data_IF_422415461155
#
_entry.id   IF_422415461155
#
_cell.length_a   1.000
_cell.length_b   1.000
_cell.length_c   1.000
_cell.angle_alpha   90.00
_cell.angle_beta   90.00
_cell.angle_gamma   90.00
#
_symmetry.space_group_name_H-M   'P 1'
#
loop_
_entity.id
_entity.type
_entity.pdbx_description
1 polymer ?
#
# COMPACT_ATOMS: atom_id res chain seq x y z
N UNK A 1 13.74 -15.24 -58.44
CA UNK A 1 14.05 -15.43 -57.02
C UNK A 1 13.94 -16.98 -56.59
N UNK A 2 15.38 -17.33 -55.98
CA UNK A 2 14.83 -18.72 -55.21
C UNK A 2 14.72 -18.66 -53.62
N UNK A 3 13.93 -18.43 -53.30
CA UNK A 3 13.79 -18.84 -51.32
C UNK A 3 14.31 -19.91 -50.93
N UNK A 4 15.00 -20.11 -50.11
CA UNK A 4 15.46 -21.29 -48.98
C UNK A 4 14.54 -21.14 -48.01
N UNK A 5 14.18 -22.21 -47.44
CA UNK A 5 12.89 -22.48 -46.54
C UNK A 5 14.14 -23.08 -45.46
N UNK A 6 14.30 -23.21 -44.22
CA UNK A 6 14.36 -23.67 -43.08
C UNK A 6 13.35 -24.19 -41.96
N UNK A 7 13.40 -25.68 -41.11
CA UNK A 7 12.36 -25.80 -40.62
C UNK A 7 12.70 -25.96 -39.74
N UNK A 8 11.80 -25.48 -38.44
CA UNK A 8 12.30 -25.48 -36.92
C UNK A 8 13.46 -24.94 -36.40
N UNK A 9 13.61 -23.85 -36.90
CA UNK A 9 15.54 -23.46 -36.57
C UNK A 9 15.41 -23.10 -35.15
N UNK A 10 16.54 -23.52 -34.47
CA UNK A 10 16.97 -23.03 -33.47
C UNK A 10 16.94 -21.31 -32.94
N UNK A 11 16.53 -20.97 -31.82
CA UNK A 11 16.79 -20.03 -31.62
C UNK A 11 17.91 -18.94 -32.19
N UNK A 12 19.27 -19.57 -32.01
CA UNK A 12 21.05 -19.41 -32.13
C UNK A 12 20.50 -18.78 -33.91
N UNK A 13 20.02 -19.85 -34.50
CA UNK A 13 19.85 -19.99 -35.90
C UNK A 13 18.72 -18.85 -36.69
N UNK A 14 18.16 -18.56 -35.65
CA UNK A 14 16.86 -17.71 -36.07
C UNK A 14 17.97 -16.10 -36.33
N UNK A 15 18.39 -16.34 -35.21
CA UNK A 15 19.17 -14.68 -34.41
C UNK A 15 20.12 -14.21 -35.62
N UNK A 16 21.05 -15.55 -36.00
CA UNK A 16 22.24 -15.25 -36.94
C UNK A 16 21.44 -15.04 -38.59
N UNK A 17 20.59 -15.88 -38.75
CA UNK A 17 19.74 -15.20 -40.10
C UNK A 17 18.73 -14.24 -39.93
N UNK A 18 18.11 -13.80 -39.00
CA UNK A 18 17.54 -12.34 -38.75
C UNK A 18 18.99 -11.38 -39.21
N UNK A 19 20.04 -11.23 -38.23
CA UNK A 19 20.92 -10.36 -38.77
C UNK A 19 21.49 -10.11 -40.08
N UNK A 20 21.16 -11.09 -40.75
CA UNK A 20 21.65 -11.28 -41.91
C UNK A 20 21.12 -10.83 -43.51
N UNK A 21 19.48 -11.44 -42.87
CA UNK A 21 18.66 -10.66 -43.38
C UNK A 21 16.78 -10.52 -43.48
N UNK A 22 17.06 -10.02 -41.89
CA UNK A 22 16.30 -9.23 -41.32
C UNK A 22 14.80 -8.55 -42.08
N UNK A 23 15.18 -7.63 -42.96
CA UNK A 23 14.35 -7.28 -43.98
C UNK A 23 13.12 -8.15 -45.05
N UNK A 24 14.17 -9.35 -45.20
CA UNK A 24 13.16 -10.24 -46.34
C UNK A 24 13.02 -11.68 -45.17
N UNK A 25 13.18 -11.78 -44.22
CA UNK A 25 12.98 -13.58 -43.22
C UNK A 25 12.03 -13.07 -43.06
N UNK A 26 11.31 -13.95 -43.42
CA UNK A 26 9.64 -14.65 -42.97
C UNK A 26 10.13 -15.67 -41.79
N UNK A 27 9.68 -15.71 -40.52
CA UNK A 27 9.57 -16.95 -39.76
C UNK A 27 7.81 -17.11 -38.93
N UNK A 28 6.95 -17.81 -39.39
CA UNK A 28 5.69 -17.52 -39.11
C UNK A 28 5.84 -18.75 -38.16
N UNK A 29 5.12 -18.10 -36.50
CA UNK A 29 4.61 -18.58 -35.80
C UNK A 29 4.13 -19.64 -35.68
N UNK A 30 3.83 -21.12 -34.80
CA UNK A 30 2.98 -22.39 -35.23
C UNK A 30 1.79 -21.97 -34.36
N UNK A 31 1.98 -21.09 -33.41
CA UNK A 31 1.04 -20.56 -32.31
C UNK A 31 1.19 -18.97 -32.49
N UNK A 32 -0.05 -18.15 -32.67
CA UNK A 32 -0.40 -16.83 -32.63
C UNK A 32 -0.12 -16.44 -31.55
N UNK A 33 0.08 -17.09 -29.99
CA UNK A 33 -0.23 -16.73 -28.92
C UNK A 33 0.67 -17.76 -28.04
N UNK A 34 1.76 -16.85 -26.93
CA UNK A 34 1.79 -17.79 -25.95
C UNK A 34 1.47 -16.71 -24.63
N UNK A 35 0.81 -17.66 -23.30
CA UNK A 35 0.80 -16.76 -22.05
C UNK A 35 2.60 -16.35 -21.60
N UNK A 36 2.48 -14.78 -21.21
CA UNK A 36 3.47 -14.19 -20.77
C UNK A 36 4.09 -15.33 -19.24
N UNK A 37 2.94 -15.94 -18.40
CA UNK A 37 3.21 -16.96 -17.50
C UNK A 37 4.55 -17.58 -17.88
N UNK A 38 4.35 -18.47 -19.19
CA UNK A 38 5.19 -19.37 -19.77
C UNK A 38 6.61 -18.96 -20.30
N UNK A 39 6.73 -17.85 -20.09
CA UNK A 39 8.58 -17.13 -20.70
C UNK A 39 8.76 -16.48 -19.57
N UNK A 40 7.71 -15.35 -18.90
CA UNK A 40 8.61 -14.54 -17.73
C UNK A 40 8.08 -15.35 -16.10
N UNK A 41 9.11 -15.20 -15.35
CA UNK A 41 8.80 -15.61 -13.65
C UNK A 41 8.69 -14.27 -13.14
N UNK A 42 7.85 -14.08 -12.67
CA UNK A 42 8.30 -12.81 -11.53
C UNK A 42 7.56 -12.71 -10.09
N UNK A 43 8.66 -12.58 -9.20
CA UNK A 43 7.95 -12.61 -7.51
C UNK A 43 8.40 -11.40 -7.26
N UNK A 44 7.50 -10.99 -6.09
CA UNK A 44 7.37 -9.41 -5.35
C UNK A 44 7.99 -10.02 -3.99
N UNK A 45 8.73 -9.01 -3.83
CA UNK A 45 9.31 -8.97 -2.30
C UNK A 45 8.88 -7.73 -1.40
N UNK A 46 8.23 -8.03 -0.51
CA UNK A 46 7.56 -7.30 0.44
C UNK A 46 8.49 -6.70 1.65
N UNK A 47 7.75 -5.68 2.15
CA UNK A 47 8.27 -4.80 2.85
C UNK A 47 8.72 -5.76 4.36
N UNK A 48 10.01 -5.90 4.90
CA UNK A 48 10.17 -6.80 6.03
C UNK A 48 9.07 -6.44 7.49
N UNK A 49 8.40 -5.48 7.39
CA UNK A 49 7.52 -5.25 8.70
C UNK A 49 5.95 -6.17 8.28
N UNK A 50 5.82 -6.67 7.25
CA UNK A 50 4.67 -7.32 6.70
C UNK A 50 4.90 -8.61 6.84
N UNK A 51 5.89 -9.56 7.57
CA UNK A 51 6.39 -10.47 8.13
C UNK A 51 7.39 -10.62 9.55
N UNK A 52 6.94 -9.27 10.10
CA UNK A 52 7.51 -9.32 11.20
C UNK A 52 6.68 -9.48 12.35
N UNK A 53 6.76 -9.26 13.34
CA UNK A 53 5.89 -9.47 14.80
C UNK A 53 4.76 -8.15 14.92
N UNK A 54 5.52 -7.13 14.64
CA UNK A 54 4.60 -5.87 14.32
C UNK A 54 3.70 -6.01 13.96
N UNK A 55 2.92 -7.20 13.36
CA UNK A 55 1.87 -7.30 12.66
C UNK A 55 1.34 -8.59 13.02
N UNK A 56 1.57 -9.22 14.20
CA UNK A 56 1.52 -10.71 15.12
C UNK A 56 0.24 -10.22 15.81
N UNK A 57 -0.60 -10.97 16.05
CA UNK A 57 -2.10 -10.16 17.19
C UNK A 57 -1.65 -11.00 18.64
N UNK A 58 -1.06 -11.64 18.18
CA UNK A 58 -0.60 -12.71 19.52
C UNK A 58 0.46 -12.76 20.63
N UNK A 59 1.64 -11.40 19.83
CA UNK A 59 2.30 -11.18 20.60
C UNK A 59 2.69 -10.14 20.79
N UNK A 60 3.01 -9.13 19.51
CA UNK A 60 3.56 -7.80 20.03
C UNK A 60 2.25 -6.93 20.29
N UNK A 61 0.87 -7.03 19.96
CA UNK A 61 -0.33 -6.68 20.09
C UNK A 61 -0.91 -6.83 21.54
N UNK A 62 -0.59 -8.03 22.32
CA UNK A 62 -0.45 -8.12 23.39
C UNK A 62 -0.30 -7.20 24.61
N UNK A 63 0.92 -6.71 23.80
CA UNK A 63 1.39 -5.18 25.24
C UNK A 63 1.03 -4.30 25.18
N UNK A 64 -0.19 -4.21 24.66
CA UNK A 64 -0.97 -2.91 24.31
C UNK A 64 -2.66 -3.59 24.83
N UNK A 65 -2.58 -4.58 25.82
CA UNK A 65 -3.97 -4.71 26.47
C UNK A 65 -3.86 -4.41 28.12
N UNK A 66 -3.17 -2.91 28.36
CA UNK A 66 -2.77 -2.50 29.47
C UNK A 66 -4.47 -1.71 29.95
N UNK A 67 -4.81 -2.32 31.41
CA UNK A 67 -5.81 -1.59 32.04
C UNK A 67 -5.41 -0.27 32.66
N UNK A 68 -5.66 0.66 31.29
CA UNK A 68 -5.01 2.06 32.30
C UNK A 68 -5.94 2.73 32.22
N UNK A 69 -6.01 3.58 33.49
CA UNK A 69 -7.34 3.89 33.77
C UNK A 69 -6.91 5.91 34.17
N UNK A 70 -5.60 6.17 33.35
CA UNK A 70 -4.94 7.42 33.75
C UNK A 70 -4.35 7.86 32.68
N UNK A 71 -4.06 7.09 31.57
CA UNK A 71 -3.26 7.86 30.41
C UNK A 71 -3.71 8.65 29.49
N UNK A 72 -3.53 9.63 29.05
CA UNK A 72 -3.45 10.64 28.09
C UNK A 72 -4.17 10.17 26.60
N UNK A 73 -5.31 10.54 26.08
CA UNK A 73 -5.78 10.35 25.05
C UNK A 73 -4.76 9.75 23.98
N UNK A 74 -4.13 10.68 23.66
CA UNK A 74 -3.10 10.52 22.22
C UNK A 74 -1.87 9.92 22.50
N UNK A 75 -1.78 9.17 24.22
CA UNK A 75 -0.17 8.02 24.82
C UNK A 75 -0.68 6.95 23.28
N UNK A 76 0.40 6.75 22.99
CA UNK A 76 1.29 5.55 22.05
C UNK A 76 0.45 4.32 22.45
N UNK A 77 0.39 4.38 23.78
CA UNK A 77 -0.11 2.59 24.86
C UNK A 77 -1.05 2.79 24.65
N UNK A 78 -2.18 3.54 24.45
CA UNK A 78 -3.58 3.41 24.43
C UNK A 78 -3.92 3.29 22.55
N UNK A 79 -3.38 3.33 21.70
CA UNK A 79 -3.64 3.33 20.11
C UNK A 79 -2.15 3.04 19.44
N UNK A 80 -1.82 2.51 19.79
CA UNK A 80 -0.54 1.19 19.40
C UNK A 80 -0.88 0.11 18.83
N UNK A 81 -1.63 -0.84 19.40
CA UNK A 81 -2.53 -1.67 18.89
C UNK A 81 -3.34 -1.19 17.33
N UNK A 82 -4.31 -0.43 17.49
CA UNK A 82 -5.26 -0.05 16.44
C UNK A 82 -3.99 0.52 15.51
N UNK A 83 -2.75 1.08 15.21
CA UNK A 83 -1.86 1.98 14.53
C UNK A 83 -1.20 0.22 13.71
N UNK A 84 -0.74 -0.62 14.40
CA UNK A 84 -0.13 -1.81 14.16
C UNK A 84 -1.46 -2.91 13.53
N UNK A 85 -2.24 -2.69 13.88
CA UNK A 85 -3.27 -3.33 12.92
C UNK A 85 -3.99 -2.64 11.96
N UNK A 86 -3.90 -1.35 11.83
CA UNK A 86 -3.67 -0.58 10.19
C UNK A 86 -2.51 -1.33 9.33
N UNK A 87 -1.34 -1.24 9.84
CA UNK A 87 -0.04 -1.73 9.08
C UNK A 87 -0.57 -3.12 8.70
N UNK A 88 -1.10 -4.26 9.49
CA UNK A 88 -1.40 -5.10 9.31
C UNK A 88 -2.67 -5.04 7.94
N UNK A 89 -3.69 -4.17 8.00
CA UNK A 89 -4.15 -4.07 7.02
C UNK A 89 -3.68 -3.89 5.86
N UNK A 90 -2.90 -2.79 5.72
CA UNK A 90 -2.36 -2.48 4.74
C UNK A 90 -0.77 -3.47 3.96
N UNK A 91 -0.44 -4.39 4.67
CA UNK A 91 0.37 -5.59 4.26
C UNK A 91 -0.40 -6.54 3.64
N UNK A 92 -1.93 -6.69 4.30
CA UNK A 92 -2.55 -7.36 3.51
C UNK A 92 -3.56 -7.25 2.25
N UNK A 93 -3.34 -6.01 1.90
CA UNK A 93 -4.00 -5.30 0.98
C UNK A 93 -2.96 -5.21 -0.03
N UNK A 94 -1.70 -5.02 0.20
CA UNK A 94 -0.74 -4.76 -0.76
C UNK A 94 -0.18 -5.79 -1.29
N UNK A 95 -0.38 -7.28 -0.09
CA UNK A 95 -0.20 -8.20 -0.70
C UNK A 95 -1.39 -9.37 -1.68
N UNK A 96 -3.06 -8.92 -1.16
CA UNK A 96 -3.53 -8.75 -1.93
C UNK A 96 -3.65 -8.06 -3.81
N UNK A 97 -3.10 -6.64 -3.80
CA UNK A 97 -3.03 -5.79 -4.90
C UNK A 97 -1.95 -6.18 -6.09
N UNK A 98 -0.83 -6.71 -5.57
CA UNK A 98 0.38 -7.59 -6.19
C UNK A 98 0.06 -8.83 -6.34
N UNK A 99 -0.75 -9.87 -5.87
CA UNK A 99 -1.12 -11.15 -6.36
C UNK A 99 -1.95 -10.84 -7.35
N UNK A 100 -3.21 -10.21 -7.49
CA UNK A 100 -4.11 -9.61 -8.24
C UNK A 100 -3.69 -9.69 -9.64
N UNK A 101 -2.45 -8.50 -10.02
CA UNK A 101 -1.59 -7.86 -10.85
C UNK A 101 -0.82 -8.62 -11.50
N UNK A 102 0.00 -9.71 -10.79
CA UNK A 102 0.54 -10.75 -11.08
C UNK A 102 -0.10 -11.93 -11.57
N UNK A 103 -1.49 -11.99 -11.20
CA UNK A 103 -2.32 -13.31 -11.86
C UNK A 103 -2.55 -12.44 -13.16
N UNK A 104 -2.89 -11.02 -13.29
CA UNK A 104 -3.56 -10.60 -14.61
C UNK A 104 -2.28 -10.77 -15.48
N UNK A 105 -0.63 -10.24 -15.13
CA UNK A 105 0.55 -10.68 -15.84
C UNK A 105 0.26 -11.92 -16.65
N UNK A 106 -0.08 -12.70 -15.54
CA UNK A 106 0.26 -14.34 -16.05
C UNK A 106 -0.58 -14.65 -16.91
N UNK A 107 -2.04 -14.19 -16.80
CA UNK A 107 -3.20 -14.07 -17.62
C UNK A 107 -2.93 -13.43 -19.40
N UNK A 108 -1.77 -12.61 -19.08
CA UNK A 108 -1.82 -11.55 -20.40
C UNK A 108 -1.16 -12.05 -21.62
N UNK A 109 -1.64 -12.53 -22.57
CA UNK A 109 -0.86 -13.52 -23.98
C UNK A 109 -0.07 -12.44 -24.54
N UNK A 110 1.20 -12.71 -25.22
CA UNK A 110 2.01 -12.54 -26.25
C UNK A 110 1.67 -12.86 -27.34
N UNK A 111 1.05 -11.83 -28.43
CA UNK A 111 0.14 -12.24 -29.44
C UNK A 111 1.17 -11.54 -31.18
N UNK A 112 1.76 -12.91 -31.65
CA UNK A 112 2.36 -11.91 -32.93
C UNK A 112 2.53 -13.41 -33.84
N UNK A 113 1.60 -12.96 -35.54
CA UNK A 113 2.27 -13.87 -36.35
C UNK A 113 3.68 -14.39 -37.04
N UNK A 114 4.55 -13.42 -36.15
CA UNK A 114 6.06 -14.37 -36.98
C UNK A 114 6.92 -13.96 -35.76
N UNK A 115 7.59 -14.67 -35.67
CA UNK A 115 8.87 -14.46 -34.72
C UNK A 115 9.49 -12.67 -35.00
N UNK A 116 9.37 -12.10 -33.39
CA UNK A 116 9.65 -11.02 -33.39
C UNK A 116 11.47 -11.06 -33.16
N UNK A 117 12.49 -9.87 -33.43
CA UNK A 117 13.76 -9.57 -33.04
C UNK A 117 14.00 -9.70 -31.34
N UNK A 118 14.31 -9.87 -30.56
CA UNK A 118 14.72 -10.06 -29.49
C UNK A 118 14.90 -8.65 -28.69
N UNK A 119 15.14 -7.44 -29.52
CA UNK A 119 15.06 -6.03 -29.16
C UNK A 119 13.42 -5.54 -28.96
N UNK A 120 12.81 -6.24 -30.10
CA UNK A 120 11.14 -5.90 -29.87
C UNK A 120 10.22 -6.54 -28.86
N UNK A 121 10.89 -8.15 -28.82
CA UNK A 121 10.58 -8.64 -27.53
C UNK A 121 10.25 -7.95 -26.00
N UNK A 122 11.64 -7.53 -25.92
CA UNK A 122 12.73 -6.83 -24.43
C UNK A 122 11.65 -5.72 -24.52
N UNK A 123 11.79 -4.73 -25.32
CA UNK A 123 10.97 -3.48 -25.70
C UNK A 123 9.41 -3.85 -25.04
N UNK A 124 9.06 -4.60 -25.32
CA UNK A 124 7.41 -4.84 -25.17
C UNK A 124 6.89 -5.65 -23.91
N UNK A 125 7.90 -6.67 -23.34
CA UNK A 125 7.85 -6.89 -22.14
C UNK A 125 8.38 -5.74 -21.02
N UNK A 126 9.18 -5.21 -21.05
CA UNK A 126 9.72 -4.11 -20.53
C UNK A 126 8.40 -2.82 -20.26
N UNK A 127 7.78 -2.46 -21.50
CA UNK A 127 6.52 -2.12 -21.48
C UNK A 127 5.39 -2.50 -20.29
N UNK A 128 4.84 -4.08 -20.65
CA UNK A 128 4.10 -4.88 -19.89
C UNK A 128 4.59 -4.60 -18.31
N UNK A 129 5.66 -4.78 -18.12
CA UNK A 129 6.42 -4.81 -16.63
C UNK A 129 6.16 -3.48 -16.14
N UNK A 130 6.26 -2.53 -16.84
CA UNK A 130 6.01 -1.03 -16.38
C UNK A 130 4.44 -0.89 -16.45
N UNK A 131 3.50 -1.47 -17.08
CA UNK A 131 2.30 -0.91 -16.85
C UNK A 131 2.07 -1.39 -15.52
N UNK A 132 2.67 -2.88 -15.38
CA UNK A 132 2.42 -3.88 -14.13
C UNK A 132 2.37 -3.25 -12.77
N UNK A 133 3.78 -2.36 -12.47
CA UNK A 133 4.06 -1.81 -12.00
C UNK A 133 3.30 -0.43 -11.66
N UNK A 134 2.82 0.16 -12.30
CA UNK A 134 2.52 1.35 -12.42
C UNK A 134 0.64 1.20 -11.84
N UNK A 135 0.26 0.13 -12.51
CA UNK A 135 -1.62 -0.30 -12.28
C UNK A 135 -1.40 -1.17 -10.71
N UNK A 136 -0.64 -1.62 -10.22
CA UNK A 136 -0.55 -2.02 -8.70
C UNK A 136 -0.30 -0.58 -7.98
N UNK A 137 0.65 0.23 -8.34
CA UNK A 137 0.53 1.57 -7.44
C UNK A 137 -0.65 1.91 -7.46
N UNK A 138 -1.35 2.39 -8.53
CA UNK A 138 -2.41 2.92 -8.59
C UNK A 138 -3.26 2.36 -8.16
N UNK A 139 -3.65 1.41 -8.18
CA UNK A 139 -4.77 -0.12 -7.53
C UNK A 139 -4.44 0.30 -6.08
N UNK A 140 -3.14 0.39 -5.34
CA UNK A 140 -3.54 0.28 -3.90
C UNK A 140 -3.32 2.10 -3.65
N UNK A 141 -3.17 2.54 -4.46
CA UNK A 141 -3.29 4.42 -3.90
C UNK A 141 -4.44 4.32 -3.78
N UNK A 142 -5.42 3.95 -4.57
CA UNK A 142 -6.77 4.40 -5.22
C UNK A 142 -7.90 3.59 -4.07
N UNK A 143 -7.60 2.72 -3.67
CA UNK A 143 -8.35 2.12 -2.65
C UNK A 143 -7.78 2.60 -1.21
N UNK A 144 -6.36 3.06 -1.10
CA UNK A 144 -6.04 3.85 0.59
C UNK A 144 -6.82 5.05 0.07
N UNK A 145 -6.68 5.35 -0.83
CA UNK A 145 -7.64 7.17 -1.09
C UNK A 145 -8.99 6.88 -0.93
N UNK A 146 -9.74 6.35 -1.10
CA UNK A 146 -11.24 5.50 -1.04
C UNK A 146 -11.45 5.78 0.40
N UNK A 147 -11.18 4.58 1.10
CA UNK A 147 -11.26 4.88 3.13
C UNK A 147 -11.32 5.89 3.63
N UNK A 148 -10.25 6.43 3.24
CA UNK A 148 -9.56 8.00 3.59
C UNK A 148 -10.26 9.20 3.76
N UNK A 149 -10.98 9.32 2.23
CA UNK A 149 -12.10 10.02 1.95
C UNK A 149 -13.10 9.49 2.44
N UNK A 150 -13.25 8.61 2.40
CA UNK A 150 -15.02 8.21 3.25
C UNK A 150 -14.80 8.33 4.88
N UNK A 151 -13.60 8.07 5.57
CA UNK A 151 -13.47 8.36 6.76
C UNK A 151 -13.74 9.96 6.99
N UNK A 152 -12.93 10.92 6.58
CA UNK A 152 -13.31 11.95 6.46
C UNK A 152 -14.16 12.53 6.19
N UNK A 153 -15.52 12.41 4.74
CA UNK A 153 -16.10 12.92 4.29
C UNK A 153 -17.89 12.10 5.37
N UNK A 154 -17.27 11.55 6.06
CA UNK A 154 -18.31 10.84 6.68
C UNK A 154 -18.10 11.03 8.21
N UNK A 155 -17.37 12.16 8.73
CA UNK A 155 -16.71 12.03 9.93
C UNK A 155 -17.13 11.02 10.89
N UNK A 156 -16.64 9.78 10.19
CA UNK A 156 -16.45 9.00 10.96
C UNK A 156 -15.27 8.89 12.32
N UNK A 157 -15.60 8.47 13.34
CA UNK A 157 -14.77 8.99 14.35
C UNK A 157 -14.19 7.74 13.84
N UNK A 158 -12.57 7.83 14.42
CA UNK A 158 -11.59 6.84 14.14
C UNK A 158 -11.46 6.51 15.20
N UNK A 159 -11.05 5.09 15.91
CA UNK A 159 -10.52 4.36 16.71
C UNK A 159 -9.32 5.34 17.68
N UNK A 160 -9.35 5.81 19.07
CA UNK A 160 -8.34 6.41 19.15
C UNK A 160 -8.24 7.85 18.95
N UNK A 161 -9.86 8.34 18.83
CA UNK A 161 -10.21 9.83 18.63
C UNK A 161 -8.75 10.71 17.56
N UNK A 162 -8.20 9.87 17.10
CA UNK A 162 -7.22 10.70 16.60
C UNK A 162 -7.77 11.44 15.56
N UNK A 163 -8.90 11.95 14.92
CA UNK A 163 -9.29 12.59 14.68
C UNK A 163 -10.25 13.54 15.34
N UNK A 164 -11.02 13.06 15.64
CA UNK A 164 -12.35 13.28 16.69
C UNK A 164 -12.41 13.19 18.14
N UNK A 165 -12.72 14.33 19.24
CA UNK A 165 -13.13 14.04 20.52
C UNK A 165 -14.55 14.37 20.78
N UNK A 166 -14.91 14.06 21.72
CA UNK A 166 -16.15 13.88 22.45
C UNK A 166 -16.03 15.10 23.18
N UNK A 167 -16.58 16.23 23.17
CA UNK A 167 -16.63 17.10 24.08
C UNK A 167 -17.77 17.15 24.76
N UNK A 168 -18.08 17.55 26.20
CA UNK A 168 -19.39 17.68 27.21
C UNK A 168 -19.10 18.97 26.96
N UNK A 169 -20.94 19.46 26.92
CA UNK A 169 -21.24 21.15 26.70
C UNK A 169 -22.73 20.95 27.78
N UNK A 170 -22.16 21.85 29.30
CA UNK A 170 -23.54 22.29 29.37
C UNK A 170 -24.26 23.19 28.79
N UNK A 171 -25.67 23.01 28.18
CA UNK A 171 -26.64 23.63 27.86
C UNK A 171 -27.87 23.75 28.99
N UNK A 172 -28.31 24.97 29.46
CA UNK A 172 -29.39 25.14 29.97
C UNK A 172 -29.21 23.77 31.22
N UNK A 173 -28.24 23.35 31.74
CA UNK A 173 -28.48 22.10 33.09
C UNK A 173 -29.10 20.82 32.21
N UNK A 174 -28.68 20.90 30.69
CA UNK A 174 -28.62 19.48 30.28
C UNK A 174 -27.55 19.38 29.79
N UNK A 175 -26.78 17.78 29.61
CA UNK A 175 -25.61 17.80 29.31
C UNK A 175 -25.32 17.31 27.77
N UNK A 176 -25.48 17.81 27.06
CA UNK A 176 -24.71 17.45 25.57
C UNK A 176 -23.13 16.66 25.17
N UNK A 177 -23.37 16.18 24.49
CA UNK A 177 -22.18 15.14 23.79
C UNK A 177 -22.34 15.48 22.63
N UNK A 178 -20.63 16.57 21.82
CA UNK A 178 -20.60 16.88 20.81
C UNK A 178 -19.02 16.38 20.16
N UNK A 179 -19.20 15.61 19.21
CA UNK A 179 -18.06 15.02 18.47
C UNK A 179 -17.40 16.50 17.91
N UNK A 180 -16.45 17.23 17.97
CA UNK A 180 -15.20 17.90 17.34
C UNK A 180 -14.22 17.58 17.30
N UNK A 181 -13.60 18.22 16.30
CA UNK A 181 -12.51 17.69 15.30
C UNK A 181 -11.16 17.78 16.91
N UNK A 182 -9.96 16.96 16.42
CA UNK A 182 -9.25 16.87 17.85
C UNK A 182 -8.42 17.77 16.97
N UNK A 183 -8.06 18.72 17.88
CA UNK A 183 -6.41 19.57 17.62
C UNK A 183 -5.80 20.09 19.31
N UNK A 184 -5.22 19.11 19.85
CA UNK A 184 -5.02 19.53 20.80
C UNK A 184 -3.60 20.13 20.63
N UNK A 185 -2.48 19.85 20.44
CA UNK A 185 -1.50 20.92 20.10
C UNK A 185 -1.55 21.96 19.04
N UNK A 186 -2.50 22.20 17.75
CA UNK A 186 -2.36 22.61 16.63
C UNK A 186 -3.60 23.35 16.68
N UNK A 187 -4.69 24.61 16.77
CA UNK A 187 -5.93 24.91 16.21
C UNK A 187 -6.05 24.60 15.00
N UNK A 188 -4.94 24.78 14.37
CA UNK A 188 -5.16 25.06 12.66
C UNK A 188 -4.92 23.97 12.14
N UNK A 189 -4.47 22.50 13.11
CA UNK A 189 -4.18 21.05 12.10
C UNK A 189 -5.37 20.39 12.88
N UNK A 190 -6.43 19.91 12.61
CA UNK A 190 -7.11 18.63 12.68
C UNK A 190 -6.74 17.67 11.61
N UNK A 191 -6.60 16.53 11.79
CA UNK A 191 -6.72 14.98 11.40
C UNK A 191 -7.95 14.76 10.68
N UNK A 192 -9.50 15.63 11.40
CA UNK A 192 -10.51 15.23 11.03
C UNK A 192 -11.21 16.26 10.23
N UNK A 193 -10.04 17.39 9.83
CA UNK A 193 -10.30 18.60 9.04
C UNK A 193 -9.01 18.57 7.79
N UNK A 194 -8.20 18.17 7.83
CA UNK A 194 -7.49 18.14 6.27
C UNK A 194 -6.18 17.07 6.60
N UNK A 195 -6.46 16.49 5.54
CA UNK A 195 -5.18 15.31 4.93
C UNK A 195 -3.99 15.85 4.85
N UNK A 196 -3.26 17.29 5.13
CA UNK A 196 -1.96 17.50 5.79
C UNK A 196 -1.77 17.53 6.81
N UNK A 197 -2.82 17.19 8.04
CA UNK A 197 -2.30 17.19 9.26
C UNK A 197 -1.40 15.66 9.74
N UNK A 198 -0.22 16.04 10.18
CA UNK A 198 0.44 14.93 10.85
C UNK A 198 0.69 15.31 12.28
N UNK A 199 0.75 14.06 12.79
CA UNK A 199 0.72 14.77 14.62
C UNK A 199 2.11 12.93 14.81
N UNK A 200 3.35 13.66 15.31
CA UNK A 200 4.09 12.78 16.16
C UNK A 200 3.02 11.66 17.56
N UNK A 201 3.29 10.68 17.01
CA UNK A 201 2.64 9.53 18.23
C UNK A 201 4.11 9.87 19.11
N UNK A 202 4.01 9.54 20.46
CA UNK A 202 4.91 8.91 21.65
C UNK A 202 3.68 8.92 23.05
N UNK A 203 5.24 8.96 24.03
CA UNK A 203 4.55 8.10 25.51
C UNK A 203 4.46 9.28 25.87
N UNK A 204 3.70 9.78 26.80
CA UNK A 204 3.22 10.76 27.75
C UNK A 204 3.63 10.10 29.38
N UNK A 205 4.16 11.28 29.76
CA UNK A 205 4.00 10.89 31.43
C UNK A 205 2.64 11.39 32.00
N UNK A 206 1.86 10.40 32.57
CA UNK A 206 0.59 10.73 33.45
C UNK A 206 0.91 11.99 34.28
N UNK A 207 0.09 12.87 33.84
CA UNK A 207 -0.14 14.45 35.18
C UNK A 207 -1.19 13.67 36.20
N UNK A 208 -0.48 14.31 37.25
CA UNK A 208 -1.30 13.88 38.69
C UNK A 208 -2.88 13.64 38.61
N UNK A 209 -3.73 12.94 39.10
CA UNK A 209 -4.97 12.63 39.10
C UNK A 209 -5.49 14.11 39.07
N UNK A 210 -5.82 15.11 39.22
CA UNK A 210 -6.50 16.61 39.76
C UNK A 210 -5.58 17.16 38.35
N UNK A 211 -5.24 17.29 37.46
CA UNK A 211 -4.75 18.57 36.62
C UNK A 211 -4.76 17.70 35.43
N UNK A 212 -5.32 17.81 34.15
CA UNK A 212 -4.98 17.34 33.23
C UNK A 212 -4.95 18.49 32.08
N UNK A 213 -3.55 18.98 32.66
CA UNK A 213 -2.90 20.14 31.57
C UNK A 213 -2.51 19.24 30.19
N UNK A 214 -4.11 19.53 29.14
CA UNK A 214 -4.43 19.21 28.22
C UNK A 214 -3.05 19.49 26.84
N UNK A 215 -2.00 20.06 27.04
CA UNK A 215 -1.18 20.79 26.28
C UNK A 215 0.26 20.03 26.57
N UNK A 216 0.83 19.39 26.85
CA UNK A 216 1.85 18.96 27.10
C UNK A 216 2.27 17.83 26.03
N UNK A 217 3.18 18.23 25.64
CA UNK A 217 3.83 17.27 24.55
C UNK A 217 4.58 16.15 24.96
N UNK A 218 5.11 15.14 24.06
CA UNK A 218 4.99 13.85 24.50
C UNK A 218 6.54 13.42 25.39
N UNK A 219 6.63 13.26 26.03
CA UNK A 219 8.19 12.77 26.79
C UNK A 219 8.91 12.37 25.53
N UNK A 220 8.70 11.64 24.88
CA UNK A 220 9.91 10.96 23.76
C UNK A 220 8.43 10.60 22.71
N UNK A 221 9.19 10.95 21.57
CA UNK A 221 8.14 10.64 20.28
C UNK A 221 9.29 9.48 20.07
N UNK A 222 8.23 8.16 19.05
CA UNK A 222 8.52 7.49 18.37
C UNK A 222 8.94 8.15 16.80
N UNK A 223 10.68 8.13 16.76
CA UNK A 223 10.79 8.48 15.51
C UNK A 223 10.26 7.34 14.05
N UNK A 224 9.61 7.53 12.97
CA UNK A 224 9.01 7.68 11.83
C UNK A 224 7.43 7.72 12.50
N UNK A 225 6.69 7.89 13.45
CA UNK A 225 5.31 7.99 13.33
C UNK A 225 4.99 9.19 13.37
N UNK A 226 5.10 9.88 12.39
CA UNK A 226 4.40 11.43 12.52
C UNK A 226 3.37 11.37 11.38
#
# INVERSE_FOLDING_TARGET
MRSITVHEPSLSEYERLYGKYGRTLICPCRHLSVSYSSIIHLEAEYHQVCSSEFIDDNTWLSYFNMSIRSLFSLDFRMDGSKLFRILQSLCRLSNETVRNQLRVFSETEFINAHVVSRDTFDIQTSILIDQLRQQTLHSFLTMFQLVRVSIQLNQFIVLGNTNSQIKRYNNNGTLIWRSVPNNYYDSNCSCGQSVHCNRSQGFYRASRPNNLSVKDRPNQTIPGLV
#
